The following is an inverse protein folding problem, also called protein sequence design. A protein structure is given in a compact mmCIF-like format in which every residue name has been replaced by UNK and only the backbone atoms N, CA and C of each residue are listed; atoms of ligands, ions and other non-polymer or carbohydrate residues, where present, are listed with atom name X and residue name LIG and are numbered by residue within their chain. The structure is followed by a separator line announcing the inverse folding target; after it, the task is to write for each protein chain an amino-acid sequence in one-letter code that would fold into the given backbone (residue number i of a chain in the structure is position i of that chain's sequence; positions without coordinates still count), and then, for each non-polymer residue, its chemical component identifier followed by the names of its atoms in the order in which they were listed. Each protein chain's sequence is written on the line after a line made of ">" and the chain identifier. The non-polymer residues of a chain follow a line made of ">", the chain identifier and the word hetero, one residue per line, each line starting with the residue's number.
data_IF_767508058488
#
_entry.id   IF_767508058488
#
_cell.length_a   1.000
_cell.length_b   1.000
_cell.length_c   1.000
_cell.angle_alpha   90.00
_cell.angle_beta   90.00
_cell.angle_gamma   90.00
#
_symmetry.space_group_name_H-M   'P 1'
#
loop_
_entity.id
_entity.type
_entity.pdbx_description
1 polymer ?
#
# COMPACT_ATOMS: atom_id res chain seq x y z
N UNK A 1 -9.04 -10.94 -8.12
CA UNK A 1 -7.32 -11.30 -7.91
C UNK A 1 -7.14 -11.63 -6.77
N UNK A 2 -6.27 -12.90 -6.67
CA UNK A 2 -5.46 -13.32 -5.47
C UNK A 2 -4.81 -12.57 -4.84
N UNK A 3 -4.48 -12.90 -3.76
CA UNK A 3 -3.57 -12.08 -3.04
C UNK A 3 -2.05 -12.92 -3.44
N UNK A 4 -1.37 -12.33 -3.76
CA UNK A 4 0.61 -12.68 -3.81
C UNK A 4 0.95 -13.56 -2.71
N UNK A 5 0.42 -13.27 -1.61
CA UNK A 5 0.71 -14.03 -0.57
C UNK A 5 -0.41 -14.52 0.47
N UNK A 6 -0.36 -15.98 1.20
CA UNK A 6 -1.49 -16.40 1.80
C UNK A 6 -1.22 -15.69 3.29
N UNK A 7 -0.54 -15.18 3.71
CA UNK A 7 -0.67 -14.38 4.98
C UNK A 7 -1.28 -13.31 4.79
N UNK A 8 -1.42 -12.98 3.38
CA UNK A 8 -2.28 -11.29 3.23
C UNK A 8 -3.34 -11.32 2.54
N UNK A 9 -4.39 -10.51 2.35
CA UNK A 9 -5.69 -10.58 1.58
C UNK A 9 -5.39 -9.78 0.36
N UNK A 10 -4.54 -8.74 0.37
CA UNK A 10 -5.00 -7.79 -0.87
C UNK A 10 -3.53 -7.31 -1.47
N UNK A 11 -2.28 -8.46 -1.19
CA UNK A 11 -1.32 -7.95 -1.94
C UNK A 11 -1.40 -7.86 -3.61
N UNK A 12 -0.94 -7.37 -3.99
CA UNK A 12 -0.59 -7.43 -5.74
C UNK A 12 0.40 -6.39 -6.39
N UNK A 13 1.18 -6.51 -7.76
CA UNK A 13 1.69 -5.73 -8.49
C UNK A 13 0.64 -4.39 -8.44
N UNK A 14 1.69 -2.85 -8.31
CA UNK A 14 0.58 -2.02 -9.05
C UNK A 14 0.63 -2.24 -10.90
N UNK A 15 -0.62 -2.08 -11.58
CA UNK A 15 -0.17 -2.21 -12.97
C UNK A 15 0.20 -1.51 -13.95
N UNK A 16 1.97 -1.34 -13.14
CA UNK A 16 2.78 -0.85 -14.40
C UNK A 16 3.30 -1.29 -15.24
N UNK A 17 3.07 -2.98 -15.22
CA UNK A 17 4.24 -4.23 -16.12
C UNK A 17 5.69 -3.66 -15.70
N UNK A 18 6.45 -3.03 -14.92
CA UNK A 18 7.51 -3.43 -14.80
C UNK A 18 7.76 -3.94 -13.65
N UNK A 19 6.83 -4.80 -12.73
CA UNK A 19 6.91 -5.23 -11.53
C UNK A 19 8.11 -4.92 -10.55
N UNK A 20 7.50 -3.47 -10.52
CA UNK A 20 8.45 -2.86 -9.30
C UNK A 20 7.42 -2.25 -8.07
N UNK A 21 6.32 -2.16 -8.01
CA UNK A 21 6.00 -2.05 -7.02
C UNK A 21 4.72 -2.57 -6.07
N UNK A 22 4.46 -2.88 -5.22
CA UNK A 22 3.52 -3.90 -4.79
C UNK A 22 2.49 -3.26 -3.50
N UNK A 23 1.42 -3.20 -3.48
CA UNK A 23 0.48 -2.44 -2.82
C UNK A 23 -0.04 -3.77 -1.69
N UNK A 24 0.02 -3.67 -0.49
CA UNK A 24 -0.71 -4.74 0.17
C UNK A 24 -1.32 -4.16 1.29
N UNK A 25 -2.06 -5.13 2.25
CA UNK A 25 -2.51 -4.67 3.57
C UNK A 25 -1.34 -4.90 4.52
N UNK A 26 -1.87 -5.12 5.93
CA UNK A 26 -0.66 -5.20 6.76
C UNK A 26 0.09 -6.55 6.77
N UNK A 27 1.31 -6.35 6.66
CA UNK A 27 2.18 -7.68 6.03
C UNK A 27 3.33 -7.69 7.39
N UNK A 28 2.88 -7.81 8.50
CA UNK A 28 3.35 -7.96 9.58
C UNK A 28 3.74 -9.59 10.21
N UNK A 29 2.63 -10.57 9.57
CA UNK A 29 2.40 -11.94 9.20
C UNK A 29 3.05 -13.07 7.73
N UNK A 30 3.76 -12.30 7.59
CA UNK A 30 4.62 -12.40 6.34
C UNK A 30 5.46 -14.11 7.00
N UNK A 31 5.44 -15.40 6.30
CA UNK A 31 6.34 -16.30 6.58
C UNK A 31 7.81 -15.92 5.89
N UNK A 32 9.06 -17.10 6.39
CA UNK A 32 10.19 -16.46 6.27
C UNK A 32 10.42 -16.59 4.11
N UNK A 33 9.47 -17.93 4.13
CA UNK A 33 9.23 -17.71 2.61
C UNK A 33 8.76 -16.45 1.81
N UNK A 34 8.18 -15.82 2.56
CA UNK A 34 6.95 -14.86 1.83
C UNK A 34 8.30 -13.81 1.54
N UNK A 35 8.96 -13.52 3.09
CA UNK A 35 10.08 -12.95 3.05
C UNK A 35 11.09 -12.82 1.77
N UNK A 36 11.66 -13.70 1.73
CA UNK A 36 12.67 -14.11 0.99
C UNK A 36 12.32 -14.05 -0.72
N UNK A 37 10.81 -14.78 -0.64
CA UNK A 37 10.38 -14.37 -2.65
C UNK A 37 10.52 -12.59 -2.46
N UNK A 38 10.21 -11.57 -1.30
CA UNK A 38 10.45 -10.25 -1.75
C UNK A 38 12.14 -9.77 -1.84
N UNK A 39 12.88 -10.65 -1.36
CA UNK A 39 14.14 -10.35 -1.37
C UNK A 39 14.65 -11.21 -2.99
N UNK A 40 14.34 -12.17 -3.47
CA UNK A 40 14.86 -12.59 -4.47
C UNK A 40 14.04 -11.93 -5.68
N UNK A 41 13.00 -10.70 -5.76
CA UNK A 41 12.59 -10.31 -6.55
C UNK A 41 13.01 -8.37 -6.24
N UNK A 42 14.11 -8.48 -5.18
CA UNK A 42 14.63 -7.27 -4.96
C UNK A 42 13.49 -5.90 -5.02
N UNK A 43 12.70 -6.48 -4.18
CA UNK A 43 11.71 -5.23 -3.64
C UNK A 43 11.76 -5.19 -2.37
N UNK A 44 12.73 -4.21 -2.01
CA UNK A 44 13.39 -4.36 -1.13
C UNK A 44 13.82 -3.16 -0.04
N UNK A 45 12.60 -2.12 -0.73
CA UNK A 45 11.87 -0.87 0.31
C UNK A 45 10.68 -0.77 0.71
N UNK A 46 10.49 -0.54 1.72
CA UNK A 46 9.72 -1.02 2.62
C UNK A 46 8.92 0.50 3.10
N UNK A 47 7.87 0.72 2.85
CA UNK A 47 7.10 2.05 3.15
C UNK A 47 5.78 1.81 3.86
N UNK A 48 5.08 2.05 5.09
CA UNK A 48 4.40 2.07 5.63
C UNK A 48 3.97 3.29 6.05
N UNK A 49 2.52 3.13 5.29
CA UNK A 49 1.97 4.71 5.34
C UNK A 49 0.81 4.63 6.83
N UNK A 50 0.98 3.78 7.53
CA UNK A 50 0.06 3.51 8.71
C UNK A 50 0.43 4.64 10.03
N UNK A 51 -0.87 5.20 10.88
CA UNK A 51 -0.54 6.53 11.69
C UNK A 51 0.69 5.44 13.19
N UNK A 52 0.89 6.81 13.22
CA UNK A 52 1.87 6.53 14.50
C UNK A 52 1.29 5.54 15.63
N UNK A 53 0.46 5.51 16.10
CA UNK A 53 -0.49 4.28 16.66
C UNK A 53 -0.67 2.81 16.85
N UNK A 54 -1.05 3.28 15.07
CA UNK A 54 -0.83 1.32 14.47
C UNK A 54 0.51 1.28 14.73
N UNK A 55 1.75 2.06 14.11
CA UNK A 55 2.56 1.39 13.83
C UNK A 55 3.35 1.39 15.11
N UNK A 56 3.08 1.75 16.19
CA UNK A 56 3.62 0.98 17.56
C UNK A 56 2.66 -0.01 18.21
N UNK A 57 1.71 0.01 18.25
CA UNK A 57 0.62 -1.31 18.52
C UNK A 57 1.23 -2.32 17.70
N UNK A 58 1.40 -2.31 16.31
CA UNK A 58 1.77 -3.45 15.54
C UNK A 58 2.92 -3.13 14.78
N UNK A 59 3.98 -3.58 15.57
CA UNK A 59 5.51 -3.30 14.49
C UNK A 59 5.32 -4.20 13.44
N UNK A 60 5.84 -4.04 12.01
CA UNK A 60 5.94 -4.82 10.80
C UNK A 60 7.17 -5.97 11.43
N UNK A 61 7.14 -6.87 10.77
CA UNK A 61 8.40 -7.79 10.86
C UNK A 61 9.75 -6.90 9.61
N UNK A 62 9.10 -6.45 8.30
CA UNK A 62 10.03 -6.23 7.74
C UNK A 62 11.36 -4.74 8.03
N UNK A 63 10.73 -4.55 9.42
CA UNK A 63 11.21 -3.30 9.77
C UNK A 63 12.64 -3.79 10.19
N UNK A 64 12.68 -5.10 10.93
CA UNK A 64 13.73 -5.68 11.52
C UNK A 64 14.93 -6.34 10.64
N UNK A 65 14.06 -6.88 9.57
CA UNK A 65 14.51 -7.81 8.44
C UNK A 65 16.08 -7.57 7.52
N UNK A 66 16.85 -8.61 7.38
CA UNK A 66 18.38 -8.17 6.93
C UNK A 66 17.54 -7.16 5.75
N UNK A 67 18.70 -6.35 4.82
CA UNK A 67 18.68 -5.72 3.62
C UNK A 67 17.05 -5.04 3.31
N UNK A 68 16.34 -4.94 3.84
CA UNK A 68 15.05 -4.29 3.93
C UNK A 68 15.66 -2.21 4.58
N UNK A 69 15.21 -1.77 3.73
CA UNK A 69 15.08 0.05 4.15
C UNK A 69 13.77 0.57 4.14
N UNK A 70 13.28 0.58 5.38
CA UNK A 70 12.10 1.05 6.55
C UNK A 70 11.68 2.09 6.54
N UNK A 71 10.60 2.56 5.93
CA UNK A 71 10.41 3.96 6.15
C UNK A 71 8.82 4.01 6.70
N UNK A 72 8.92 4.41 7.87
CA UNK A 72 7.84 5.06 8.40
C UNK A 72 6.84 6.73 7.81
N UNK A 73 6.02 6.17 6.76
CA UNK A 73 5.47 7.89 6.24
C UNK A 73 3.68 8.14 6.57
N UNK A 74 3.06 7.99 7.32
CA UNK A 74 2.01 8.27 7.69
C UNK A 74 1.10 8.90 6.41
N UNK A 75 0.09 8.16 5.82
CA UNK A 75 -0.70 9.41 5.12
C UNK A 75 -2.01 10.11 6.07
N UNK A 76 -2.54 11.42 6.06
CA UNK A 76 -3.38 12.10 6.74
C UNK A 76 -4.33 11.81 6.21
N UNK A 77 -5.21 11.38 7.52
CA UNK A 77 -7.07 10.51 6.97
C UNK A 77 -6.87 9.35 7.54
N UNK A 78 -8.25 8.78 6.83
CA UNK A 78 -8.72 7.20 6.92
C UNK A 78 -8.94 7.53 8.62
N UNK A 79 -8.64 7.72 9.75
CA UNK A 79 -8.98 7.58 10.68
C UNK A 79 -10.92 7.56 11.44
N UNK A 80 -12.09 7.72 10.22
CA UNK A 80 -13.13 8.12 10.30
C UNK A 80 -13.86 6.52 9.03
N UNK A 81 -14.50 6.04 9.36
CA UNK A 81 -15.30 5.22 8.11
C UNK A 81 -16.13 5.77 7.47
N UNK A 82 -16.33 5.83 6.01
CA UNK A 82 -16.92 6.78 5.53
C UNK A 82 -18.41 5.87 5.42
N UNK A 83 -19.90 6.77 5.86
CA UNK A 83 -20.62 6.15 5.42
C UNK A 83 -21.75 6.18 4.24
N UNK A 84 -21.19 7.79 3.42
CA UNK A 84 -21.89 8.28 3.12
C UNK A 84 -20.58 8.51 1.23
N UNK A 85 -21.28 8.46 -0.28
CA UNK A 85 -20.50 8.76 -1.14
C UNK A 85 -19.58 10.05 -1.34
N UNK A 86 -20.46 10.69 -0.28
CA UNK A 86 -19.80 12.51 -0.28
C UNK A 86 -18.60 11.88 0.82
N UNK A 87 -18.94 11.16 1.87
CA UNK A 87 -18.06 11.05 2.71
C UNK A 87 -16.62 10.94 2.78
N UNK A 88 -16.83 9.77 1.67
CA UNK A 88 -15.73 8.93 1.06
C UNK A 88 -14.96 9.67 -0.06
N UNK A 89 -15.81 10.95 -0.61
CA UNK A 89 -14.73 11.82 -1.52
C UNK A 89 -14.43 12.54 -0.64
N UNK A 90 -14.64 13.50 0.42
CA UNK A 90 -13.92 14.18 1.33
C UNK A 90 -12.70 13.04 2.17
N UNK A 91 -13.26 11.88 2.46
CA UNK A 91 -11.68 11.24 2.89
C UNK A 91 -10.92 11.40 2.28
N UNK A 92 -10.69 10.87 0.53
CA UNK A 92 -10.25 11.03 0.06
C UNK A 92 -9.81 12.68 -0.11
N UNK A 93 -9.87 13.10 -0.98
CA UNK A 93 -9.41 14.73 -0.53
C UNK A 93 -8.75 15.00 0.57
N UNK A 94 -9.15 14.79 1.93
CA UNK A 94 -8.45 14.82 3.04
C UNK A 94 -7.06 13.93 3.16
N UNK A 95 -6.73 13.07 1.99
CA UNK A 95 -5.50 12.34 2.24
C UNK A 95 -4.40 12.96 1.20
N UNK A 96 -5.00 14.15 0.58
CA UNK A 96 -4.37 14.60 -0.60
C UNK A 96 -3.79 15.61 -0.16
N UNK A 97 -2.25 15.91 0.35
CA UNK A 97 -1.75 16.59 1.17
C UNK A 97 -0.32 16.78 0.66
N UNK A 98 0.75 17.41 1.04
CA UNK A 98 2.13 17.36 0.84
C UNK A 98 3.16 16.16 1.21
N UNK A 99 2.08 16.03 2.23
CA UNK A 99 2.90 14.41 2.87
C UNK A 99 2.70 13.24 1.78
N UNK A 100 1.46 13.28 1.14
CA UNK A 100 1.24 12.20 0.06
C UNK A 100 2.31 12.51 -0.95
N UNK A 101 2.57 13.27 -1.13
CA UNK A 101 3.69 14.00 -2.61
C UNK A 101 5.24 13.57 -2.16
N UNK A 102 5.18 13.84 -1.03
CA UNK A 102 6.52 13.35 -0.32
C UNK A 102 6.95 11.82 -0.09
N UNK A 103 5.88 10.93 -0.44
CA UNK A 103 5.55 9.57 0.18
C UNK A 103 5.81 9.22 -1.42
N UNK A 104 4.94 9.49 -2.54
CA UNK A 104 5.27 9.62 -3.74
C UNK A 104 6.65 9.63 -4.30
N UNK A 105 7.16 10.30 -4.11
CA UNK A 105 8.85 10.73 -4.46
C UNK A 105 9.61 10.03 -3.67
N UNK A 106 9.31 9.34 -2.86
CA UNK A 106 10.14 8.03 -1.59
C UNK A 106 9.85 7.12 -2.74
N UNK A 107 8.89 6.68 -2.90
CA UNK A 107 8.61 5.31 -3.15
C UNK A 107 8.78 5.42 -5.12
N UNK A 108 8.65 6.76 -5.75
CA UNK A 108 9.22 6.41 -7.16
C UNK A 108 10.93 6.88 -7.50
N UNK A 109 11.57 7.74 -6.10
CA UNK A 109 12.92 7.60 -6.05
C UNK A 109 13.55 6.32 -5.80
N UNK A 110 13.03 5.27 -5.21
CA UNK A 110 13.48 4.21 -4.17
C UNK A 110 14.57 3.34 -5.20
N UNK A 111 15.33 3.13 -4.43
CA UNK A 111 16.94 2.36 -5.90
C UNK A 111 16.18 1.13 -6.07
N UNK A 112 15.35 0.20 -5.35
CA UNK A 112 14.38 -0.78 -4.99
C UNK A 112 13.36 -1.05 -5.46
N UNK A 113 12.58 -2.26 -6.11
CA UNK A 113 10.76 -2.42 -5.64
C UNK A 113 10.77 -1.95 -4.35
N UNK A 114 9.59 -1.61 -4.45
CA UNK A 114 8.76 -0.87 -3.14
C UNK A 114 7.73 -1.93 -2.80
N UNK A 115 7.36 -2.26 -1.28
CA UNK A 115 5.90 -2.60 -0.74
C UNK A 115 5.27 -1.45 0.14
N UNK A 116 4.35 -1.10 0.30
CA UNK A 116 3.88 -0.04 0.49
C UNK A 116 2.48 -0.87 1.12
N UNK A 117 2.27 -0.16 2.18
CA UNK A 117 0.85 -0.58 2.66
C UNK A 117 -0.01 0.60 3.77
N UNK A 118 -1.17 0.18 4.00
CA UNK A 118 -1.47 0.48 5.48
C UNK A 118 -2.24 -0.66 6.09
N UNK A 119 -3.40 -0.31 7.09
CA UNK A 119 -3.71 -1.65 7.79
C UNK A 119 -4.68 -2.46 6.67
N UNK A 120 -5.61 -2.07 6.07
CA UNK A 120 -6.00 -2.61 5.14
C UNK A 120 -5.59 -2.71 3.52
N UNK A 121 -4.66 -2.05 3.19
CA UNK A 121 -4.44 -1.69 1.96
C UNK A 121 -5.72 -1.33 0.64
N UNK A 122 -6.33 -0.61 1.55
CA UNK A 122 -7.76 0.07 0.80
C UNK A 122 -7.51 1.23 0.48
N UNK A 123 -7.19 2.01 1.65
CA UNK A 123 -8.03 3.75 1.64
C UNK A 123 -6.72 4.46 1.42
N UNK A 124 -5.59 4.08 2.31
CA UNK A 124 -4.46 5.17 2.56
C UNK A 124 -3.88 4.72 1.36
N UNK A 125 -3.46 3.20 1.22
CA UNK A 125 -2.78 2.42 -0.18
C UNK A 125 -3.31 3.00 -1.26
N UNK A 126 -4.68 2.83 -1.65
CA UNK A 126 -5.58 3.28 -2.84
C UNK A 126 -4.98 4.63 -3.12
N UNK A 127 -5.15 5.60 -2.17
CA UNK A 127 -4.90 7.19 -2.59
C UNK A 127 -3.25 7.18 -2.98
N UNK A 128 -2.44 6.52 -2.16
CA UNK A 128 -0.85 6.36 -2.54
C UNK A 128 -0.98 5.83 -3.82
N UNK A 129 -1.89 4.58 -4.25
CA UNK A 129 -1.31 3.89 -5.65
C UNK A 129 -2.12 4.58 -6.60
N UNK A 130 -3.29 5.35 -6.59
CA UNK A 130 -4.01 6.06 -7.34
C UNK A 130 -2.73 7.33 -7.74
N UNK A 131 -2.17 8.22 -6.64
CA UNK A 131 -1.17 8.98 -7.06
C UNK A 131 0.11 8.61 -7.85
N UNK A 132 0.72 7.40 -7.41
CA UNK A 132 1.52 6.99 -8.13
C UNK A 132 1.46 6.37 -9.47
N UNK A 133 -0.03 5.97 -9.86
CA UNK A 133 -0.52 5.69 -11.11
C UNK A 133 -0.19 6.99 -12.14
N UNK A 134 -0.85 7.94 -10.81
CA UNK A 134 -1.38 9.64 -11.93
C UNK A 134 -0.15 9.89 -12.61
N UNK A 135 0.99 10.15 -11.66
CA UNK A 135 2.40 10.76 -11.61
C UNK A 135 2.85 9.78 -12.45
N UNK A 136 3.07 8.33 -12.83
CA UNK A 136 3.82 7.71 -14.12
C UNK A 136 3.04 7.70 -15.60
N UNK A 137 1.65 8.17 -15.50
CA UNK A 137 1.01 8.76 -16.92
C UNK A 137 -0.20 8.00 -17.17
N UNK A 138 -0.40 7.14 -16.42
CA UNK A 138 -1.53 5.69 -16.41
C UNK A 138 -3.00 6.92 -16.54
N UNK A 139 -3.98 6.24 -16.76
CA UNK A 139 -5.42 6.88 -17.48
C UNK A 139 -6.89 6.43 -16.19
N UNK A 140 -7.21 7.03 -16.07
CA UNK A 140 -8.48 6.93 -15.15
C UNK A 140 -8.63 5.22 -14.82
N UNK A 141 -8.92 4.41 -16.26
CA UNK A 141 -9.45 3.38 -15.91
C UNK A 141 -8.46 2.70 -15.19
N UNK A 142 -7.09 2.51 -15.39
CA UNK A 142 -6.46 1.56 -15.12
C UNK A 142 -6.52 2.14 -12.98
N UNK A 143 -6.01 3.56 -13.03
CA UNK A 143 -6.38 3.90 -11.68
C UNK A 143 -7.78 3.42 -10.69
N UNK A 144 -8.91 3.30 -11.65
CA UNK A 144 -10.29 2.74 -11.24
C UNK A 144 -9.85 1.37 -10.46
N UNK A 145 -9.54 0.54 -12.26
CA UNK A 145 -9.72 -1.16 -12.04
C UNK A 145 -9.08 -1.56 -10.52
N UNK A 146 -7.57 -0.37 -10.76
CA UNK A 146 -6.99 -1.07 -9.69
C UNK A 146 -7.36 -1.14 -8.10
N UNK A 147 -8.16 0.13 -8.17
CA UNK A 147 -8.89 0.52 -6.71
C UNK A 147 -9.81 -0.96 -6.24
N UNK A 148 -10.96 -0.84 -7.47
CA UNK A 148 -12.01 -1.78 -7.39
C UNK A 148 -11.45 -3.12 -7.19
N UNK A 149 -10.01 -3.82 -7.70
CA UNK A 149 -9.58 -5.09 -7.28
C UNK A 149 -9.53 -5.41 -5.17
N UNK A 150 -9.36 -4.12 -4.73
CA UNK A 150 -9.17 -4.07 -3.03
C UNK A 150 -10.38 -4.35 -2.64
N UNK A 151 -11.50 -3.55 -3.55
CA UNK A 151 -13.11 -3.76 -2.94
C UNK A 151 -13.11 -5.29 -2.82
N UNK A 152 -13.04 -6.05 -3.79
CA UNK A 152 -13.30 -7.39 -4.07
C UNK A 152 -12.59 -8.42 -3.50
N UNK A 153 -11.58 -8.50 -3.10
CA UNK A 153 -10.32 -9.01 -2.22
C UNK A 153 -10.58 -8.59 -0.38
N UNK A 154 -11.76 -7.67 -0.36
CA UNK A 154 -11.85 -6.98 1.06
C UNK A 154 -12.82 -7.59 1.30
N UNK A 155 -13.96 -7.29 0.39
CA UNK A 155 -15.33 -8.34 0.67
C UNK A 155 -15.30 -9.57 1.27
N UNK A 156 -14.38 -10.24 0.42
CA UNK A 156 -14.06 -11.92 0.82
C UNK A 156 -13.87 -12.40 2.33
N UNK A 157 -12.75 -11.28 2.43
CA UNK A 157 -12.48 -11.53 3.99
C UNK A 157 -13.18 -10.58 5.35
N UNK A 158 -13.87 -9.53 4.89
CA UNK A 158 -15.28 -9.61 5.52
C UNK A 158 -16.20 -11.09 5.87
N UNK A 159 -16.47 -11.41 5.13
CA UNK A 159 -17.54 -12.88 5.56
C UNK A 159 -16.90 -13.51 6.21
#
# INVERSE_FOLDING_TARGET
>A
MASLFKTTFNTRWLPTGDHRYIRTDYPGELTDEEVEWLRSHNVLTVVDLRKEEEYSKLPCRLENEKSFTYYHLPVSGGDVVPKTPEDIIKAYLFMIDKDLDNIVDTILNAKTGVIYFCASGKDRTGVTSAAILRRLGFDDKTIIDDYMISRANLIEYAR
#
